data_IF_816216872282
#
_entry.id   IF_816216872282
#
_cell.length_a   1.000
_cell.length_b   1.000
_cell.length_c   1.000
_cell.angle_alpha   90.00
_cell.angle_beta   90.00
_cell.angle_gamma   90.00
#
_symmetry.space_group_name_H-M   'P 1'
#
loop_
_entity.id
_entity.type
_entity.pdbx_description
1 polymer ?
#
# COMPACT_ATOMS: atom_id res chain seq x y z
N UNK A 1 -19.97 -21.27 -42.76
CA UNK A 1 -18.68 -21.64 -41.99
C UNK A 1 -18.02 -20.36 -42.18
N UNK A 2 -18.84 -18.95 -41.66
CA UNK A 2 -19.02 -18.19 -41.01
C UNK A 2 -18.89 -17.58 -40.44
N UNK A 3 -20.15 -17.70 -39.18
CA UNK A 3 -20.26 -17.71 -37.84
C UNK A 3 -19.42 -18.05 -36.56
N UNK A 4 -18.44 -19.17 -37.14
CA UNK A 4 -17.57 -19.83 -35.82
C UNK A 4 -15.85 -18.85 -35.93
N UNK A 5 -16.13 -18.19 -37.03
CA UNK A 5 -14.31 -17.10 -37.18
C UNK A 5 -14.50 -16.17 -36.14
N UNK A 6 -15.78 -15.29 -35.85
CA UNK A 6 -16.38 -14.52 -35.28
C UNK A 6 -16.14 -14.95 -33.83
N UNK A 7 -16.74 -16.15 -33.30
CA UNK A 7 -16.58 -16.42 -32.12
C UNK A 7 -15.63 -16.65 -31.54
N UNK A 8 -14.52 -17.31 -32.45
CA UNK A 8 -13.15 -17.66 -32.04
C UNK A 8 -12.29 -16.40 -31.65
N UNK A 9 -12.09 -15.07 -32.51
CA UNK A 9 -11.82 -13.89 -32.63
C UNK A 9 -12.60 -12.87 -31.40
N UNK A 10 -13.10 -13.35 -31.05
CA UNK A 10 -13.91 -13.31 -29.75
C UNK A 10 -13.46 -13.40 -28.79
N UNK A 11 -13.03 -14.80 -28.42
CA UNK A 11 -12.11 -15.32 -27.61
C UNK A 11 -11.18 -15.13 -27.60
N UNK A 12 -10.07 -15.17 -28.57
CA UNK A 12 -8.60 -14.53 -28.79
C UNK A 12 -8.52 -13.39 -28.58
N UNK A 13 -9.69 -12.06 -28.19
CA UNK A 13 -9.39 -10.74 -27.69
C UNK A 13 -9.88 -10.67 -26.31
N UNK A 14 -10.23 -11.92 -25.33
CA UNK A 14 -10.37 -12.02 -24.11
C UNK A 14 -9.16 -12.60 -23.47
N UNK A 15 -8.10 -13.38 -24.13
CA UNK A 15 -7.09 -14.06 -23.80
C UNK A 15 -5.84 -12.92 -24.46
N UNK A 16 -5.91 -11.69 -24.71
CA UNK A 16 -4.87 -11.19 -25.29
C UNK A 16 -4.53 -9.82 -24.34
N UNK A 17 -5.63 -9.42 -23.26
CA UNK A 17 -5.00 -8.83 -22.32
C UNK A 17 -3.99 -9.22 -21.33
N UNK A 18 -2.73 -8.55 -20.89
CA UNK A 18 -1.87 -9.09 -19.91
C UNK A 18 -2.63 -9.04 -18.31
N UNK A 19 -2.65 -9.83 -17.66
CA UNK A 19 -3.62 -9.70 -15.84
C UNK A 19 -2.98 -8.86 -15.16
N UNK A 20 -3.81 -7.66 -15.92
CA UNK A 20 -3.69 -6.65 -14.48
C UNK A 20 -4.58 -7.33 -13.86
N UNK A 21 -4.50 -7.22 -12.37
CA UNK A 21 -5.23 -7.80 -11.37
C UNK A 21 -6.52 -7.55 -11.44
N UNK A 22 -7.35 -8.35 -12.09
CA UNK A 22 -8.67 -8.31 -12.14
C UNK A 22 -9.43 -8.26 -11.05
N UNK A 23 -9.86 -6.80 -10.29
CA UNK A 23 -10.75 -7.10 -9.46
C UNK A 23 -11.65 -7.72 -9.31
N UNK A 24 -12.40 -8.67 -8.88
CA UNK A 24 -13.38 -9.86 -9.01
C UNK A 24 -14.94 -8.93 -8.73
N UNK A 25 -15.81 -8.49 -9.49
CA UNK A 25 -16.84 -7.83 -9.08
C UNK A 25 -17.67 -8.94 -9.52
N UNK A 26 -18.40 -9.30 -8.47
CA UNK A 26 -20.02 -10.10 -8.51
C UNK A 26 -20.82 -8.85 -8.85
N UNK A 27 -21.43 -8.92 -9.41
CA UNK A 27 -22.72 -8.28 -10.47
C UNK A 27 -24.33 -9.06 -9.89
N UNK A 28 -24.30 -8.94 -9.41
CA UNK A 28 -25.65 -10.13 -8.75
C UNK A 28 -27.01 -9.27 -9.51
N UNK A 29 -27.29 -10.02 -11.04
CA UNK A 29 -28.43 -9.85 -11.31
C UNK A 29 -28.39 -8.26 -12.67
N UNK A 30 -27.46 -8.59 -13.51
CA UNK A 30 -27.93 -7.69 -14.57
C UNK A 30 -27.30 -8.64 -16.17
N UNK A 31 -28.80 -9.69 -15.91
CA UNK A 31 -28.06 -9.65 -17.69
C UNK A 31 -28.13 -9.29 -19.17
N UNK A 32 -27.97 -7.81 -18.96
CA UNK A 32 -27.85 -7.34 -20.07
C UNK A 32 -26.51 -6.08 -19.74
N UNK A 33 -26.40 -5.60 -18.58
CA UNK A 33 -25.43 -4.81 -18.64
C UNK A 33 -24.07 -5.15 -17.94
N UNK A 34 -23.10 -5.11 -18.43
CA UNK A 34 -21.78 -5.05 -18.59
C UNK A 34 -20.73 -4.32 -17.74
N UNK A 35 -20.17 -4.21 -16.37
CA UNK A 35 -19.52 -3.26 -15.50
C UNK A 35 -18.61 -3.70 -15.62
N UNK A 36 -16.96 -2.80 -15.97
CA UNK A 36 -15.62 -3.56 -15.25
C UNK A 36 -15.14 -2.16 -14.54
N UNK A 37 -14.66 -2.30 -13.43
CA UNK A 37 -13.78 -1.51 -12.95
C UNK A 37 -12.29 -1.46 -13.20
N UNK A 38 -11.59 -0.51 -13.30
CA UNK A 38 -9.94 -0.34 -13.69
C UNK A 38 -9.44 -0.06 -11.92
N UNK A 39 -8.12 -0.63 -11.69
CA UNK A 39 -6.95 0.04 -11.25
C UNK A 39 -7.28 1.64 -10.67
N UNK A 40 -7.01 2.19 -11.46
CA UNK A 40 -7.53 3.97 -11.44
C UNK A 40 -8.65 4.39 -10.90
N UNK A 41 -9.91 3.52 -10.15
CA UNK A 41 -10.95 4.18 -10.01
C UNK A 41 -12.30 4.47 -11.07
N UNK A 42 -12.23 4.11 -12.26
CA UNK A 42 -13.28 4.06 -13.40
C UNK A 42 -14.38 3.03 -13.48
N UNK A 43 -15.45 3.42 -13.26
CA UNK A 43 -16.51 2.06 -13.63
C UNK A 43 -16.33 2.28 -15.34
N UNK A 44 -16.42 1.10 -16.22
CA UNK A 44 -16.85 1.44 -17.34
C UNK A 44 -18.35 0.51 -17.12
N UNK A 45 -19.49 1.41 -17.46
CA UNK A 45 -21.07 0.52 -17.71
C UNK A 45 -21.43 0.42 -18.92
N UNK A 46 -21.39 -0.90 -19.74
CA UNK A 46 -22.20 -0.81 -20.92
C UNK A 46 -23.49 -1.47 -21.08
N UNK A 47 -24.34 -0.90 -22.26
CA UNK A 47 -25.68 -1.18 -22.12
C UNK A 47 -26.25 -1.64 -23.28
N UNK A 48 -26.77 -2.08 -23.74
CA UNK A 48 -27.47 -2.85 -25.14
C UNK A 48 -28.60 -2.20 -25.33
N UNK A 49 -28.93 -1.24 -26.05
CA UNK A 49 -30.54 -0.37 -26.37
C UNK A 49 -31.02 -1.36 -27.70
N UNK A 50 -32.21 -1.06 -27.44
CA UNK A 50 -33.15 -1.73 -28.22
C UNK A 50 -33.31 -1.23 -29.53
N UNK A 51 -33.29 0.14 -29.32
CA UNK A 51 -33.80 1.24 -30.44
C UNK A 51 -32.99 2.27 -29.72
N UNK A 52 -32.70 3.63 -30.81
CA UNK A 52 -32.82 4.73 -29.68
C UNK A 52 -33.80 5.39 -28.41
N UNK A 53 -33.18 5.20 -27.62
CA UNK A 53 -33.69 5.48 -26.23
C UNK A 53 -33.18 6.64 -25.51
N UNK A 54 -33.67 7.12 -24.60
CA UNK A 54 -32.90 8.52 -23.54
C UNK A 54 -32.64 7.12 -22.12
N UNK A 55 -30.92 7.88 -22.05
CA UNK A 55 -30.66 7.38 -21.25
C UNK A 55 -29.92 8.25 -19.65
N UNK A 56 -30.48 7.81 -18.78
CA UNK A 56 -29.77 8.58 -17.68
C UNK A 56 -29.01 7.34 -16.11
N UNK A 57 -28.21 7.27 -16.24
CA UNK A 57 -27.20 6.98 -15.26
C UNK A 57 -27.49 7.59 -13.90
N UNK A 58 -27.79 6.78 -12.79
CA UNK A 58 -27.53 7.01 -11.38
C UNK A 58 -26.33 6.08 -10.81
N UNK A 59 -25.91 6.91 -9.62
CA UNK A 59 -24.85 6.30 -9.04
C UNK A 59 -24.98 6.29 -7.62
N UNK A 60 -25.17 5.40 -6.46
CA UNK A 60 -25.49 5.87 -5.45
C UNK A 60 -24.50 4.87 -4.54
N UNK A 61 -24.15 5.48 -3.43
CA UNK A 61 -23.21 4.79 -2.32
C UNK A 61 -23.93 3.65 -1.03
N UNK A 62 -23.18 3.40 -0.05
CA UNK A 62 -24.08 2.63 0.31
C UNK A 62 -24.46 3.40 1.44
N UNK A 63 -24.99 4.85 1.68
CA UNK A 63 -25.56 5.89 2.49
C UNK A 63 -26.88 6.40 1.45
N UNK A 64 -27.05 5.58 0.38
CA UNK A 64 -28.06 6.03 -0.45
C UNK A 64 -27.66 7.85 -0.94
N UNK A 65 -26.54 8.01 -0.82
CA UNK A 65 -25.74 9.42 -1.30
C UNK A 65 -25.81 9.32 -2.74
N UNK A 66 -26.07 10.31 -3.48
CA UNK A 66 -25.91 10.17 -5.19
C UNK A 66 -24.62 10.95 -4.90
N UNK A 67 -23.85 9.97 -5.97
CA UNK A 67 -22.45 10.05 -6.30
C UNK A 67 -21.86 10.50 -7.50
N UNK A 68 -22.94 9.90 -8.85
CA UNK A 68 -23.16 10.26 -9.24
C UNK A 68 -24.88 10.50 -10.22
N UNK A 69 -24.81 11.44 -10.91
CA UNK A 69 -25.64 11.65 -11.96
C UNK A 69 -26.14 12.74 -13.16
N UNK A 70 -26.32 11.63 -14.00
CA UNK A 70 -26.51 12.14 -15.69
C UNK A 70 -27.45 11.64 -17.01
N UNK A 71 -27.90 12.86 -17.33
CA UNK A 71 -28.86 12.37 -18.35
C UNK A 71 -28.24 12.63 -19.71
N UNK A 72 -28.19 11.86 -20.12
CA UNK A 72 -27.40 11.68 -21.68
C UNK A 72 -27.74 12.21 -22.62
N UNK A 73 -29.49 12.47 -22.53
CA UNK A 73 -30.21 12.59 -23.84
C UNK A 73 -30.55 11.14 -24.34
N UNK A 74 -31.29 11.43 -25.92
CA UNK A 74 -31.25 10.65 -26.85
C UNK A 74 -29.92 10.04 -26.72
N UNK A 75 -29.83 8.72 -26.99
CA UNK A 75 -28.61 7.86 -27.19
C UNK A 75 -29.02 7.19 -28.56
N UNK A 76 -28.57 6.94 -29.86
CA UNK A 76 -28.54 6.77 -30.84
C UNK A 76 -27.64 5.52 -31.20
N UNK A 77 -28.47 3.89 -31.28
CA UNK A 77 -27.03 3.57 -31.65
C UNK A 77 -27.91 2.06 -30.80
N UNK A 78 -27.30 0.72 -31.11
CA UNK A 78 -27.51 -0.23 -30.72
C UNK A 78 -26.34 -0.88 -29.01
N UNK A 79 -25.53 0.50 -28.35
CA UNK A 79 -24.73 0.31 -27.36
C UNK A 79 -24.78 1.39 -26.86
N UNK A 80 -25.14 1.70 -25.34
CA UNK A 80 -24.63 2.90 -24.42
C UNK A 80 -22.77 2.25 -23.95
N UNK A 81 -22.42 2.96 -23.78
CA UNK A 81 -21.01 2.90 -22.88
C UNK A 81 -20.85 4.03 -22.31
N UNK A 82 -19.99 4.19 -20.92
CA UNK A 82 -19.71 5.62 -20.22
C UNK A 82 -18.65 4.93 -19.14
N UNK A 83 -17.64 5.47 -18.97
CA UNK A 83 -16.23 5.58 -17.89
C UNK A 83 -16.40 6.57 -17.16
N UNK A 84 -17.00 6.22 -15.74
CA UNK A 84 -17.63 7.37 -14.23
C UNK A 84 -16.23 7.30 -13.69
N UNK A 85 -15.66 8.04 -13.01
CA UNK A 85 -14.77 8.00 -11.56
C UNK A 85 -15.90 7.95 -10.70
N UNK A 86 -15.29 6.79 -10.00
CA UNK A 86 -15.82 6.53 -8.66
C UNK A 86 -14.92 6.54 -7.25
N UNK A 87 -15.19 7.73 -6.66
CA UNK A 87 -14.42 7.84 -5.43
C UNK A 87 -14.57 6.34 -4.71
N UNK A 88 -13.41 6.09 -3.72
CA UNK A 88 -13.02 4.96 -3.10
C UNK A 88 -12.63 5.54 -1.69
N UNK A 89 -13.86 4.99 -0.90
CA UNK A 89 -13.58 5.48 0.89
C UNK A 89 -13.58 4.16 1.41
N UNK A 90 -12.17 3.77 1.88
CA UNK A 90 -11.50 2.74 2.80
C UNK A 90 -11.87 1.70 1.83
N UNK A 91 -11.47 0.59 2.56
CA UNK A 91 -11.23 -0.98 2.27
C UNK A 91 -12.46 -1.86 1.30
N UNK A 92 -13.96 -1.21 1.36
CA UNK A 92 -14.33 -1.79 0.40
C UNK A 92 -15.94 -0.42 0.67
N UNK A 93 -16.08 0.24 -1.30
CA UNK A 93 -17.26 0.57 -0.98
C UNK A 93 -18.26 0.37 -1.97
N UNK A 94 -19.56 -0.38 -1.21
CA UNK A 94 -20.42 -0.34 -2.43
C UNK A 94 -21.49 0.51 -2.94
N UNK A 95 -21.64 0.42 -4.02
CA UNK A 95 -22.36 1.08 -4.92
C UNK A 95 -23.56 0.67 -5.90
N UNK A 96 -24.64 1.35 -6.19
CA UNK A 96 -25.91 1.04 -6.48
C UNK A 96 -25.90 1.71 -7.91
N UNK A 97 -25.64 1.05 -8.53
CA UNK A 97 -25.65 1.56 -10.72
C UNK A 97 -27.15 1.45 -10.68
N UNK A 98 -27.64 2.77 -11.13
CA UNK A 98 -29.06 2.62 -11.69
C UNK A 98 -29.26 2.93 -13.20
N UNK A 99 -29.43 2.83 -14.23
CA UNK A 99 -29.83 2.93 -15.79
C UNK A 99 -31.10 2.79 -16.04
N UNK A 100 -31.64 3.96 -16.38
CA UNK A 100 -32.89 4.41 -17.11
C UNK A 100 -32.62 4.38 -18.32
N UNK A 101 -33.64 3.82 -19.57
CA UNK A 101 -33.79 4.03 -20.38
C UNK A 101 -35.74 3.79 -20.95
N UNK A 102 -35.48 4.39 -22.18
CA UNK A 102 -37.66 4.56 -22.46
C UNK A 102 -37.78 2.94 -22.36
N UNK A 103 -36.94 2.10 -22.48
CA UNK A 103 -37.11 0.11 -21.94
C UNK A 103 -37.95 0.12 -20.88
N UNK A 104 -37.12 0.76 -20.17
CA UNK A 104 -37.45 0.80 -18.14
C UNK A 104 -36.17 1.02 -17.76
N UNK A 105 -36.06 0.37 -16.01
CA UNK A 105 -35.08 0.54 -15.24
C UNK A 105 -34.12 -0.94 -14.96
N UNK A 106 -33.03 -0.62 -15.34
CA UNK A 106 -32.09 -1.59 -14.74
C UNK A 106 -31.18 -1.19 -13.99
N UNK A 107 -31.19 -1.71 -12.43
CA UNK A 107 -30.23 -1.59 -11.20
C UNK A 107 -29.25 -2.73 -10.55
N UNK A 108 -28.38 -2.32 -10.71
CA UNK A 108 -27.15 -3.84 -10.45
C UNK A 108 -26.31 -2.66 -9.02
N UNK A 109 -26.19 -3.98 -8.06
CA UNK A 109 -25.02 -3.43 -7.21
C UNK A 109 -23.76 -4.17 -7.52
N UNK A 110 -22.82 -2.78 -7.45
CA UNK A 110 -21.42 -3.24 -7.71
C UNK A 110 -20.47 -2.88 -6.44
N UNK A 111 -19.90 -4.16 -5.89
CA UNK A 111 -18.87 -3.95 -5.19
C UNK A 111 -17.43 -3.75 -5.27
N UNK A 112 -16.78 -2.42 -4.82
CA UNK A 112 -15.64 -2.53 -5.20
C UNK A 112 -14.76 -2.54 -4.45
N UNK A 113 -13.71 -3.45 -4.36
CA UNK A 113 -12.51 -3.69 -3.22
C UNK A 113 -11.64 -3.29 -3.64
N UNK A 114 -10.88 -2.69 -2.91
CA UNK A 114 -9.48 -1.47 -2.99
C UNK A 114 -8.02 -3.22 -3.14
N UNK A 115 -7.77 -2.53 -4.72
CA UNK A 115 -6.58 -3.92 -4.79
C UNK A 115 -5.62 -4.17 -3.62
N UNK A 116 -5.76 -5.15 -3.09
CA UNK A 116 -4.49 -5.82 -1.74
C UNK A 116 -2.91 -5.14 -2.79
N UNK A 117 -2.26 -4.46 -1.96
CA UNK A 117 -0.35 -4.51 -2.75
C UNK A 117 0.31 -5.11 -1.65
N UNK A 118 0.92 -5.96 -2.33
CA UNK A 118 2.17 -6.67 -1.34
C UNK A 118 3.44 -5.85 -1.28
N UNK A 119 4.06 -5.18 -0.75
CA UNK A 119 5.29 -4.40 -0.82
C UNK A 119 5.89 -5.40 0.41
N UNK A 120 7.49 -6.00 -0.41
CA UNK A 120 8.55 -6.51 0.27
C UNK A 120 9.69 -5.56 0.67
N UNK A 121 9.76 -4.57 0.82
CA UNK A 121 10.80 -3.23 0.58
C UNK A 121 9.99 -2.41 1.58
N UNK A 122 8.97 -2.76 2.85
CA UNK A 122 8.73 -2.12 3.40
C UNK A 122 9.96 -1.53 4.58
N UNK A 123 9.97 -0.56 5.26
CA UNK A 123 10.91 0.18 5.99
C UNK A 123 10.94 1.08 7.08
N UNK A 124 11.71 1.53 7.94
CA UNK A 124 11.11 2.52 9.13
C UNK A 124 11.80 3.58 7.86
N UNK A 125 11.11 4.88 8.17
CA UNK A 125 11.69 6.30 7.70
C UNK A 125 12.63 6.48 9.01
N UNK A 126 14.15 6.98 8.03
CA UNK A 126 15.26 7.24 8.14
C UNK A 126 16.58 7.31 7.46
N UNK A 127 18.10 7.13 7.82
CA UNK A 127 19.30 7.24 6.86
C UNK A 127 18.92 6.08 6.06
N UNK A 128 19.01 6.72 4.47
CA UNK A 128 19.88 5.82 3.44
C UNK A 128 20.64 5.02 3.76
N UNK A 129 20.04 3.30 3.54
CA UNK A 129 20.93 2.35 3.70
C UNK A 129 22.07 2.45 2.71
N UNK A 130 22.26 3.10 2.10
CA UNK A 130 23.24 3.23 1.27
C UNK A 130 24.25 4.23 1.72
N UNK A 131 23.80 5.47 2.78
CA UNK A 131 24.28 6.48 3.09
C UNK A 131 25.50 5.63 4.72
N UNK A 132 25.36 4.67 4.86
CA UNK A 132 25.95 3.96 6.11
C UNK A 132 26.19 2.76 5.29
N UNK A 133 26.14 2.06 4.74
CA UNK A 133 26.96 1.25 3.59
C UNK A 133 27.88 1.01 2.55
N UNK A 134 27.57 1.76 2.24
CA UNK A 134 27.98 2.48 0.78
C UNK A 134 26.97 1.72 -0.21
N UNK A 135 26.52 0.33 0.42
CA UNK A 135 25.48 -0.30 -0.84
C UNK A 135 24.47 0.40 -1.35
N UNK A 136 24.36 0.64 -2.64
CA UNK A 136 22.73 1.38 -3.16
C UNK A 136 21.43 0.04 -2.59
N UNK A 137 20.78 -0.11 -2.14
CA UNK A 137 19.50 0.06 -1.23
C UNK A 137 18.58 1.05 -1.46
N UNK A 138 16.84 0.32 -1.29
CA UNK A 138 15.65 0.86 -1.09
C UNK A 138 15.28 0.78 0.54
N UNK A 139 16.26 0.02 1.35
CA UNK A 139 15.82 0.67 2.39
C UNK A 139 16.56 1.72 3.41
N UNK A 140 16.15 2.09 4.83
CA UNK A 140 16.20 2.75 5.02
C UNK A 140 17.03 2.14 6.69
N UNK A 141 17.99 2.55 7.62
CA UNK A 141 18.25 2.12 8.97
C UNK A 141 17.48 3.50 9.88
N UNK A 142 17.42 3.42 11.06
CA UNK A 142 17.29 3.95 12.01
C UNK A 142 18.42 3.93 12.71
N UNK A 143 19.17 5.28 13.32
CA UNK A 143 20.10 5.34 14.41
C UNK A 143 19.38 5.51 15.72
N UNK A 144 19.87 4.77 16.75
CA UNK A 144 18.83 5.34 18.08
C UNK A 144 20.09 5.36 19.17
N UNK A 145 20.19 6.73 19.96
CA UNK A 145 20.57 6.85 21.38
C UNK A 145 19.72 6.01 22.28
N UNK A 146 20.27 4.93 22.72
CA UNK A 146 19.96 3.44 23.30
C UNK A 146 19.49 4.42 24.87
N UNK A 147 20.94 5.34 25.68
CA UNK A 147 20.62 5.94 26.84
C UNK A 147 19.62 6.77 26.44
N UNK A 148 19.48 7.22 26.11
CA UNK A 148 18.29 8.60 25.77
C UNK A 148 16.62 7.84 25.97
N UNK A 149 16.71 6.42 25.25
CA UNK A 149 15.91 5.49 25.29
C UNK A 149 15.17 4.94 26.87
N UNK A 150 16.26 4.66 26.63
CA UNK A 150 16.04 3.71 28.49
C UNK A 150 15.72 4.51 28.98
N UNK A 151 15.52 6.05 29.71
CA UNK A 151 15.12 6.93 30.40
C UNK A 151 13.67 7.85 30.05
N UNK A 152 13.22 7.26 28.85
CA UNK A 152 12.65 8.05 28.17
C UNK A 152 11.31 7.49 27.48
N UNK A 153 10.59 8.43 26.90
CA UNK A 153 9.35 7.80 26.59
C UNK A 153 9.60 6.39 24.87
N UNK A 154 8.86 5.85 24.52
CA UNK A 154 8.69 5.38 23.50
C UNK A 154 9.68 5.90 22.07
N UNK A 155 10.30 5.41 21.22
CA UNK A 155 10.59 6.73 19.81
C UNK A 155 9.28 5.50 19.37
N UNK A 156 9.11 6.82 18.21
CA UNK A 156 7.95 6.02 17.68
C UNK A 156 8.43 6.39 15.70
N UNK A 157 8.24 5.97 14.89
CA UNK A 157 9.28 6.26 13.41
C UNK A 157 8.29 5.59 12.68
N UNK A 158 7.49 6.30 11.67
CA UNK A 158 7.24 5.81 10.24
C UNK A 158 7.42 4.68 9.83
N UNK A 159 6.35 4.01 9.54
CA UNK A 159 6.60 2.72 8.77
C UNK A 159 6.36 2.98 7.32
N UNK A 160 7.57 2.57 5.96
CA UNK A 160 6.99 3.30 4.89
C UNK A 160 7.61 2.31 3.92
N UNK A 161 7.13 2.89 2.58
CA UNK A 161 7.04 2.15 1.39
C UNK A 161 7.19 3.02 0.55
N UNK A 162 8.23 3.09 -0.06
CA UNK A 162 9.06 4.73 -0.96
C UNK A 162 8.11 6.29 0.03
N UNK A 163 7.54 6.47 -0.79
CA UNK A 163 6.95 7.98 -0.09
C UNK A 163 5.96 7.64 0.78
N UNK A 164 5.46 6.52 0.82
CA UNK A 164 3.91 6.60 1.72
C UNK A 164 4.09 6.12 2.81
N UNK A 165 3.05 6.35 3.99
CA UNK A 165 3.36 5.55 5.21
C UNK A 165 2.15 4.47 5.13
N UNK A 166 2.24 3.70 5.59
CA UNK A 166 1.85 2.29 5.70
C UNK A 166 1.58 2.57 7.53
N UNK A 167 2.31 2.55 8.41
CA UNK A 167 1.77 2.41 10.13
C UNK A 167 3.13 2.92 10.67
N UNK A 168 3.74 2.77 12.07
CA UNK A 168 4.51 3.17 12.67
C UNK A 168 5.35 1.87 13.17
N UNK A 169 6.59 2.09 13.63
CA UNK A 169 7.88 1.16 14.10
C UNK A 169 7.76 1.52 15.58
N UNK A 170 7.79 1.11 16.85
CA UNK A 170 8.18 1.59 18.07
C UNK A 170 9.35 1.08 18.58
N UNK A 171 10.50 1.84 19.19
CA UNK A 171 11.47 1.40 20.05
C UNK A 171 11.37 1.60 21.31
N UNK A 172 11.53 0.85 22.25
CA UNK A 172 11.83 1.08 23.43
C UNK A 172 13.19 0.26 24.07
N UNK A 173 13.96 0.83 25.22
CA UNK A 173 14.85 0.53 25.68
C UNK A 173 14.11 0.21 27.33
N UNK A 174 15.02 -1.38 27.90
CA UNK A 174 14.37 -1.49 29.23
C UNK A 174 15.18 -3.00 29.50
N UNK A 175 16.09 -2.30 30.87
CA UNK A 175 17.11 -3.23 31.37
C UNK A 175 18.06 -3.63 30.14
N UNK A 176 18.57 -2.95 29.51
CA UNK A 176 19.79 -3.42 28.16
C UNK A 176 19.00 -4.20 27.37
N UNK A 177 17.62 -4.21 27.43
CA UNK A 177 17.00 -4.49 25.88
C UNK A 177 16.42 -3.86 25.12
N UNK A 178 16.59 -3.65 24.10
CA UNK A 178 16.04 -2.77 22.75
C UNK A 178 14.90 -3.88 22.33
N UNK A 179 13.20 -3.60 22.43
CA UNK A 179 12.02 -4.09 21.57
C UNK A 179 11.78 -2.97 20.45
N UNK A 180 11.53 -3.95 19.75
CA UNK A 180 10.82 -3.01 18.58
C UNK A 180 9.68 -3.91 18.17
N UNK A 181 8.91 -3.19 18.12
CA UNK A 181 7.73 -3.52 17.68
C UNK A 181 7.00 -2.84 16.18
N UNK A 182 6.11 -2.99 15.64
CA UNK A 182 5.54 -2.72 14.71
C UNK A 182 3.81 -2.69 14.35
N UNK A 183 3.13 -1.96 14.02
CA UNK A 183 1.60 -1.68 13.72
C UNK A 183 1.29 -0.83 12.37
N UNK A 184 0.17 -1.27 12.29
CA UNK A 184 -0.19 -0.97 10.54
C UNK A 184 -1.20 0.67 11.19
N UNK A 185 -1.17 1.51 10.45
CA UNK A 185 -2.25 2.56 10.31
C UNK A 185 -2.88 2.34 9.37
N UNK A 186 -3.05 1.06 8.66
CA UNK A 186 -3.31 1.36 6.66
C UNK A 186 -4.12 -0.13 7.31
N UNK A 187 -5.54 -0.62 6.31
CA UNK A 187 -6.03 -1.88 6.35
C UNK A 187 -5.18 -3.09 5.68
N UNK A 188 -4.58 -3.35 6.46
CA UNK A 188 -3.49 -5.17 6.09
C UNK A 188 -2.96 -5.84 6.77
N UNK A 189 -1.94 -6.27 6.74
CA UNK A 189 -1.35 -7.51 7.40
C UNK A 189 0.51 -7.10 6.68
N UNK A 190 0.80 -7.46 8.03
CA UNK A 190 2.67 -7.64 8.17
C UNK A 190 2.62 -9.34 8.17
N UNK A 191 3.15 -9.14 6.34
CA UNK A 191 2.93 -10.99 6.22
C UNK A 191 4.53 -11.34 6.74
N UNK A 192 5.54 -10.50 6.38
CA UNK A 192 6.95 -11.10 7.11
C UNK A 192 7.58 -9.86 7.68
N UNK A 193 8.45 -9.86 8.84
CA UNK A 193 9.47 -8.56 9.36
C UNK A 193 10.23 -9.41 10.00
N UNK A 194 11.75 -8.51 9.60
CA UNK A 194 12.88 -8.70 9.86
C UNK A 194 13.64 -7.81 10.86
N UNK A 195 14.20 -7.64 11.90
CA UNK A 195 15.10 -6.59 12.09
C UNK A 195 16.44 -7.37 12.72
N UNK A 196 16.92 -6.38 11.64
CA UNK A 196 18.71 -6.34 12.62
C UNK A 196 19.11 -5.50 13.34
N UNK A 197 20.00 -5.40 13.97
CA UNK A 197 20.54 -4.15 14.88
C UNK A 197 21.92 -4.89 14.99
N UNK A 198 22.66 -3.09 14.33
CA UNK A 198 24.32 -3.08 14.33
C UNK A 198 24.43 -2.38 15.71
N UNK A 199 25.77 -2.59 16.33
CA UNK A 199 26.12 -2.33 17.59
C UNK A 199 27.42 -1.44 17.23
N UNK A 200 27.89 -1.19 16.19
CA UNK A 200 29.06 0.15 16.19
C UNK A 200 28.80 0.26 14.36
N UNK A 201 29.38 1.56 14.44
CA UNK A 201 29.72 1.44 12.87
C UNK A 201 29.91 0.80 11.77
N UNK A 202 31.35 0.17 12.15
CA UNK A 202 31.86 -1.15 11.37
C UNK A 202 30.90 -2.44 10.90
N UNK A 203 29.71 -2.88 12.24
CA UNK A 203 28.65 -3.85 11.83
C UNK A 203 27.77 -3.39 11.21
N UNK A 204 27.32 -1.73 11.40
CA UNK A 204 26.11 -0.90 10.39
C UNK A 204 26.47 -0.96 8.98
N UNK A 205 27.71 -0.98 8.57
CA UNK A 205 28.44 -0.95 6.87
C UNK A 205 28.26 -2.78 6.27
N UNK A 206 27.48 -3.20 6.99
CA UNK A 206 27.44 -5.01 6.81
C UNK A 206 26.05 -5.11 6.71
N UNK A 207 24.67 -4.31 7.19
CA UNK A 207 23.53 -4.50 7.41
C UNK A 207 22.66 -4.71 5.65
N UNK A 208 23.14 -4.30 5.27
CA UNK A 208 23.20 -4.34 3.84
C UNK A 208 23.22 -5.87 2.80
N UNK A 209 23.82 -6.58 3.49
CA UNK A 209 24.45 -7.74 2.83
C UNK A 209 23.84 -9.16 3.49
N UNK A 210 22.94 -8.98 4.28
CA UNK A 210 22.62 -9.67 5.53
C UNK A 210 21.22 -10.30 4.45
N UNK A 211 20.83 -11.64 4.63
CA UNK A 211 19.90 -12.25 4.01
C UNK A 211 18.64 -12.39 5.12
N UNK A 212 17.48 -11.89 5.02
CA UNK A 212 16.21 -11.74 5.79
C UNK A 212 15.48 -13.12 5.77
N UNK A 213 15.67 -13.61 7.14
CA UNK A 213 15.00 -14.91 7.55
C UNK A 213 13.44 -14.01 8.49
N UNK A 214 12.19 -13.73 7.40
CA UNK A 214 11.38 -13.03 8.63
C UNK A 214 10.83 -14.26 8.79
N UNK A 215 10.01 -13.94 10.18
CA UNK A 215 8.52 -15.32 10.60
C UNK A 215 7.74 -14.21 9.92
N UNK A 216 6.33 -15.36 9.63
CA UNK A 216 4.96 -14.45 9.32
C UNK A 216 4.10 -14.43 10.67
N UNK A 217 3.58 -12.93 10.80
CA UNK A 217 3.03 -12.29 11.85
C UNK A 217 3.28 -10.90 12.21
N UNK A 218 2.79 -10.22 13.46
CA UNK A 218 3.96 -9.32 14.06
C UNK A 218 4.76 -9.13 14.46
N UNK A 219 5.33 -8.04 14.10
CA UNK A 219 6.91 -7.66 14.93
C UNK A 219 6.93 -7.55 16.36
N UNK A 220 7.49 -8.17 16.48
CA UNK A 220 7.94 -8.21 17.98
C UNK A 220 8.97 -8.82 18.41
N UNK A 221 10.38 -8.43 18.67
CA UNK A 221 11.59 -8.60 18.29
C UNK A 221 12.69 -7.99 19.85
N UNK A 222 12.97 -8.71 20.62
CA UNK A 222 13.78 -8.64 21.65
C UNK A 222 15.41 -8.54 21.22
N UNK A 223 16.19 -7.45 21.05
CA UNK A 223 17.45 -7.41 21.32
C UNK A 223 18.46 -7.03 21.96
N UNK A 224 19.68 -7.67 23.09
CA UNK A 224 20.11 -7.35 23.94
C UNK A 224 21.26 -6.30 23.51
N UNK A 225 21.29 -4.76 23.64
CA UNK A 225 21.77 -3.67 23.82
C UNK A 225 22.42 -3.21 25.03
N UNK A 226 22.86 -3.87 26.03
CA UNK A 226 23.60 -3.77 26.91
C UNK A 226 24.96 -3.43 26.98
N UNK A 227 25.42 -2.65 27.75
CA UNK A 227 26.26 -1.41 27.55
C UNK A 227 27.04 -1.04 26.10
N UNK A 228 25.83 -0.58 25.18
CA UNK A 228 26.27 0.21 24.14
C UNK A 228 25.18 1.72 24.28
N UNK A 229 25.66 2.53 23.72
CA UNK A 229 25.24 3.72 23.55
C UNK A 229 24.44 4.04 22.53
N UNK A 230 24.49 3.49 21.44
CA UNK A 230 24.28 3.63 19.84
C UNK A 230 23.77 2.55 19.23
N UNK A 231 23.03 2.13 18.38
CA UNK A 231 22.58 1.01 17.72
C UNK A 231 22.13 1.71 16.50
N UNK A 232 22.56 0.68 14.79
CA UNK A 232 21.66 1.17 13.60
C UNK A 232 20.58 0.03 13.60
N UNK A 233 19.25 0.23 13.46
CA UNK A 233 18.68 -0.83 13.52
C UNK A 233 17.95 -1.06 11.73
N UNK A 234 17.75 -2.14 11.21
CA UNK A 234 17.04 -1.91 9.67
C UNK A 234 15.78 -2.50 10.16
N UNK A 235 14.89 -2.16 9.88
CA UNK A 235 13.85 -3.01 10.08
C UNK A 235 13.14 -3.65 8.48
N UNK A 236 13.08 -4.28 8.14
CA UNK A 236 12.71 -4.96 6.93
C UNK A 236 11.29 -5.72 6.84
N UNK A 237 9.74 -4.89 6.13
CA UNK A 237 8.91 -5.52 6.49
C UNK A 237 8.46 -5.76 4.70
N UNK A 238 8.10 -7.42 4.53
CA UNK A 238 6.57 -7.44 3.52
C UNK A 238 5.15 -7.32 4.35
N UNK A 239 5.02 -6.39 3.34
CA UNK A 239 3.09 -5.96 4.12
C UNK A 239 2.34 -6.26 2.86
N UNK A 240 1.15 -6.96 3.31
CA UNK A 240 0.03 -6.30 2.29
C UNK A 240 -0.91 -5.76 2.61
N UNK A 241 -1.59 -5.00 1.65
CA UNK A 241 -2.17 -3.72 2.76
C UNK A 241 -3.25 -2.93 1.31
N UNK A 242 -4.33 -2.19 1.62
CA UNK A 242 -5.51 -1.57 0.80
C UNK A 242 -4.54 -0.54 0.58
N UNK A 243 -4.37 -0.06 -0.98
CA UNK A 243 -3.35 1.42 -1.53
C UNK A 243 -4.75 2.69 -1.01
N UNK A 244 -6.07 2.30 -0.85
CA UNK A 244 -7.08 3.42 -0.60
C UNK A 244 -6.79 3.79 0.94
N UNK A 245 -5.89 3.24 1.76
CA UNK A 245 -5.71 3.88 3.60
C UNK A 245 -4.38 4.15 3.27
N UNK A 246 -3.65 4.06 2.34
CA UNK A 246 -2.67 4.89 2.28
C UNK A 246 -2.42 6.15 2.72
N UNK A 247 -1.28 7.20 3.24
CA UNK A 247 -1.16 8.32 3.47
C UNK A 247 0.30 8.53 2.70
N UNK A 248 0.09 10.00 2.09
CA UNK A 248 1.95 10.26 1.84
C UNK A 248 2.59 10.68 2.93
N UNK A 249 3.97 10.18 2.88
CA UNK A 249 4.88 10.73 4.00
C UNK A 249 5.37 12.14 4.07
N UNK A 250 4.74 12.37 5.58
CA UNK A 250 5.46 13.73 5.43
C UNK A 250 6.79 14.04 5.56
N UNK A 251 7.34 14.90 4.99
CA UNK A 251 8.96 15.07 5.31
C UNK A 251 9.02 15.81 6.80
N UNK A 252 10.11 15.23 7.26
CA UNK A 252 10.52 15.62 8.52
C UNK A 252 12.26 15.95 8.45
N UNK A 253 12.55 17.13 8.28
CA UNK A 253 13.88 17.39 7.77
C UNK A 253 14.83 17.68 9.49
N UNK A 254 14.08 17.79 10.41
CA UNK A 254 14.86 17.88 12.07
C UNK A 254 15.30 16.44 11.94
N UNK A 255 14.23 15.65 11.92
CA UNK A 255 14.21 14.29 12.06
C UNK A 255 15.34 13.37 11.02
N UNK A 256 15.71 13.78 10.05
CA UNK A 256 16.78 13.56 9.22
C UNK A 256 18.12 13.71 9.87
N UNK A 257 18.46 15.37 10.31
CA UNK A 257 19.31 16.14 10.41
C UNK A 257 19.55 15.22 11.96
N UNK A 258 18.83 14.65 12.92
CA UNK A 258 19.17 13.89 13.89
C UNK A 258 19.67 13.05 13.61
N UNK A 259 18.86 11.81 12.85
CA UNK A 259 19.40 10.71 12.38
C UNK A 259 21.05 10.75 11.75
N UNK A 260 21.47 11.67 10.79
CA UNK A 260 22.75 12.43 10.33
C UNK A 260 23.79 12.31 11.55
N UNK A 261 23.52 13.23 12.71
CA UNK A 261 24.52 13.54 13.93
C UNK A 261 24.40 12.13 14.23
N UNK A 262 23.64 11.09 14.83
CA UNK A 262 23.32 9.59 15.54
C UNK A 262 24.21 9.09 14.62
N UNK A 263 24.39 8.90 13.50
CA UNK A 263 25.55 8.67 12.60
C UNK A 263 26.97 8.94 12.94
N UNK A 264 26.82 10.38 12.91
CA UNK A 264 28.13 10.81 13.35
C UNK A 264 29.04 9.93 14.56
N UNK A 265 28.22 10.19 15.57
CA UNK A 265 28.55 10.45 17.01
C UNK A 265 28.92 8.45 17.05
N UNK A 266 28.08 7.75 16.29
CA UNK A 266 27.99 6.57 16.71
C UNK A 266 29.86 5.96 15.43
N UNK A 267 29.71 6.44 15.00
CA UNK A 267 31.57 6.13 13.86
C UNK A 267 32.83 7.09 14.84
N UNK A 268 32.17 7.89 15.35
CA UNK A 268 33.36 8.32 16.72
C UNK A 268 33.46 7.76 18.07
N UNK A 269 32.86 6.94 18.48
CA UNK A 269 32.51 5.99 19.26
C UNK A 269 33.46 4.70 18.74
N UNK A 270 33.34 4.40 17.52
CA UNK A 270 33.85 2.98 17.16
C UNK A 270 35.66 3.50 16.64
N UNK A 271 35.73 4.62 16.12
CA UNK A 271 36.83 5.05 15.96
C UNK A 271 37.73 5.04 17.76
N UNK A 272 37.28 5.40 18.71
CA UNK A 272 37.55 5.68 19.73
C UNK A 272 38.07 4.36 20.58
N UNK A 273 37.24 3.10 20.14
CA UNK A 273 37.16 2.22 21.03
C UNK A 273 38.32 1.39 20.48
N UNK A 274 38.87 1.77 19.14
CA UNK A 274 39.66 0.69 18.16
C UNK A 274 41.47 1.26 18.25
N UNK A 275 41.46 2.62 19.23
CA UNK A 275 42.26 3.49 19.63
C UNK A 275 42.84 3.34 20.65
N UNK A 276 42.01 2.77 21.42
CA UNK A 276 42.33 2.59 22.94
C UNK A 276 42.36 0.79 23.75
#
# INVERSE_FOLDING_TARGET
MKKGVWLVLMLMLLTAFPALAEDVYSVADATQVSSVTSDRGYLSVACPLAAESRVTMTIRDEWDATVYQRDYGVCSGTFFSEDVYLPQNGAQTTYRVTLTTDSGETSFTLIRVAPRLTDSNVTTAGLPLADISGVASPQKAILLDLQSLDNQMPMVVPMVSGDMQLGCVTFTVRNGQLSVSAELTVDGSIDRASVYVAKSALSAQTLGTRRFDGKKGSLNKKVDVTGLHYAAVLVQMTVSYDQATVTPLMPDAQFAQEQTQLWNAMQEETVNEAVG
#
